data_IF_977432983135
#
_entry.id   IF_977432983135
#
_cell.length_a   1.000
_cell.length_b   1.000
_cell.length_c   1.000
_cell.angle_alpha   90.00
_cell.angle_beta   90.00
_cell.angle_gamma   90.00
#
_symmetry.space_group_name_H-M   'P 1'
#
loop_
_entity.id
_entity.type
_entity.pdbx_description
1 polymer ?
#
# COMPACT_ATOMS: atom_id res chain seq x y z
N UNK A 1 3.59 6.11 -24.03
CA UNK A 1 3.20 4.94 -23.73
C UNK A 1 3.29 4.34 -25.30
N UNK A 2 3.89 3.28 -26.20
CA UNK A 2 3.27 2.57 -27.11
C UNK A 2 1.91 2.11 -27.25
N UNK A 3 1.59 1.95 -28.63
CA UNK A 3 -0.04 1.86 -28.81
C UNK A 3 -0.13 0.37 -28.24
N UNK A 4 1.10 -0.49 -28.62
CA UNK A 4 0.59 -2.07 -27.39
C UNK A 4 0.96 -1.88 -26.06
N UNK A 5 0.94 -1.30 -25.74
CA UNK A 5 1.19 -0.73 -24.60
C UNK A 5 -0.66 -0.02 -23.37
N UNK A 6 -1.08 0.60 -24.61
CA UNK A 6 -1.78 1.35 -24.34
C UNK A 6 -3.17 0.19 -24.24
N UNK A 7 -3.00 -0.49 -25.08
CA UNK A 7 -4.32 -1.62 -25.21
C UNK A 7 -3.88 -2.50 -24.56
N UNK A 8 -2.50 -3.00 -23.54
CA UNK A 8 -2.76 -4.13 -22.63
C UNK A 8 -3.30 -3.20 -21.48
N UNK A 9 -2.64 -2.12 -21.49
CA UNK A 9 -3.26 -1.38 -20.53
C UNK A 9 -5.11 -1.34 -20.06
N UNK A 10 -5.72 -1.15 -21.23
CA UNK A 10 -7.40 -1.33 -21.36
C UNK A 10 -7.77 -2.50 -21.09
N UNK A 11 -6.78 -3.54 -21.77
CA UNK A 11 -7.27 -5.18 -21.19
C UNK A 11 -7.16 -5.35 -19.60
N UNK A 12 -6.35 -5.05 -19.45
CA UNK A 12 -6.00 -5.27 -17.48
C UNK A 12 -7.13 -4.33 -16.89
N UNK A 13 -7.19 -3.22 -16.96
CA UNK A 13 -8.18 -2.42 -16.48
C UNK A 13 -10.21 -2.80 -16.06
N UNK A 14 -10.15 -3.72 -17.88
CA UNK A 14 -11.46 -3.91 -17.93
C UNK A 14 -11.48 -5.55 -16.73
N UNK A 15 -10.48 -6.12 -16.79
CA UNK A 15 -10.36 -7.36 -16.16
C UNK A 15 -10.65 -6.62 -14.14
N UNK A 16 -9.87 -5.82 -14.40
CA UNK A 16 -10.03 -4.90 -12.84
C UNK A 16 -11.11 -4.52 -12.51
N UNK A 17 -11.99 -3.69 -13.36
CA UNK A 17 -13.25 -2.89 -13.55
C UNK A 17 -14.20 -4.00 -13.19
N UNK A 18 -14.26 -5.20 -14.07
CA UNK A 18 -15.43 -6.23 -14.24
C UNK A 18 -14.95 -6.81 -12.40
N UNK A 19 -13.98 -7.33 -12.18
CA UNK A 19 -13.94 -7.89 -10.69
C UNK A 19 -14.35 -7.14 -9.60
N UNK A 20 -14.45 -5.82 -9.66
CA UNK A 20 -14.13 -4.69 -8.96
C UNK A 20 -16.30 -4.55 -8.55
N UNK A 21 -16.41 -4.43 -10.27
CA UNK A 21 -18.28 -4.35 -10.14
C UNK A 21 -18.70 -6.08 -9.71
N UNK A 22 -18.47 -7.34 -9.93
CA UNK A 22 -18.54 -8.45 -9.52
C UNK A 22 -18.49 -8.09 -7.96
N UNK A 23 -17.75 -7.69 -7.18
CA UNK A 23 -17.21 -6.99 -5.37
C UNK A 23 -19.02 -6.40 -5.18
N UNK A 24 -18.94 -5.43 -5.95
CA UNK A 24 -20.10 -4.73 -5.58
C UNK A 24 -21.65 -5.14 -5.77
N UNK A 25 -21.70 -6.03 -6.73
CA UNK A 25 -23.00 -6.72 -7.09
C UNK A 25 -23.63 -7.38 -5.81
N UNK A 26 -22.31 -7.77 -5.46
CA UNK A 26 -22.52 -9.07 -4.30
C UNK A 26 -22.59 -8.36 -3.05
N UNK A 27 -22.28 -6.84 -2.88
CA UNK A 27 -22.12 -5.74 -1.56
C UNK A 27 -23.68 -5.46 -1.25
N UNK A 28 -23.98 -4.98 -2.74
CA UNK A 28 -25.25 -4.83 -2.97
C UNK A 28 -26.25 -5.71 -2.73
N UNK A 29 -26.59 -6.58 -2.64
CA UNK A 29 -27.23 -7.82 -2.47
C UNK A 29 -27.00 -8.14 -1.19
N UNK A 30 -26.34 -8.02 -0.48
CA UNK A 30 -26.28 -7.93 1.23
C UNK A 30 -26.89 -6.77 1.63
N UNK A 31 -26.89 -5.69 1.09
CA UNK A 31 -27.43 -4.82 2.04
C UNK A 31 -29.08 -4.52 1.46
N UNK A 32 -29.45 -5.10 1.11
CA UNK A 32 -30.87 -4.93 0.61
C UNK A 32 -31.36 -4.03 -0.10
N UNK A 33 -32.95 -3.98 -0.46
CA UNK A 33 -33.45 -2.80 -1.89
C UNK A 33 -33.33 -1.54 -1.48
N UNK A 34 -32.98 -1.29 -0.35
CA UNK A 34 -32.80 0.07 -0.23
C UNK A 34 -30.90 0.72 0.41
N UNK A 35 -30.60 1.67 -0.79
CA UNK A 35 -29.26 1.80 -0.46
C UNK A 35 -29.41 3.37 -0.37
N UNK A 36 -28.66 3.50 0.47
CA UNK A 36 -28.28 4.83 0.89
C UNK A 36 -27.72 6.21 -0.03
N UNK A 37 -27.55 7.70 0.31
CA UNK A 37 -27.42 8.31 -0.97
C UNK A 37 -25.43 7.80 -0.85
N UNK A 38 -24.70 7.65 -0.57
CA UNK A 38 -23.73 7.60 -0.87
C UNK A 38 -23.30 5.93 -1.26
N UNK A 39 -24.00 4.91 -1.05
CA UNK A 39 -24.22 4.14 -1.84
C UNK A 39 -24.49 4.07 -3.31
N UNK A 40 -25.74 4.62 -3.32
CA UNK A 40 -26.35 5.02 -4.67
C UNK A 40 -25.23 6.00 -5.81
N UNK A 41 -24.53 6.52 -5.24
CA UNK A 41 -23.72 7.68 -5.54
C UNK A 41 -22.70 6.71 -6.36
N UNK A 42 -21.96 5.82 -5.06
CA UNK A 42 -21.04 4.29 -5.89
C UNK A 42 -21.31 4.47 -6.62
N UNK A 43 -22.33 3.76 -7.13
CA UNK A 43 -23.22 2.67 -8.23
C UNK A 43 -23.34 2.85 -9.27
N UNK A 44 -23.51 4.80 -9.20
CA UNK A 44 -23.56 5.09 -10.66
C UNK A 44 -22.29 5.67 -11.08
N UNK A 45 -21.25 5.53 -10.21
CA UNK A 45 -19.76 6.71 -10.79
C UNK A 45 -19.54 4.76 -10.93
N UNK A 46 -19.42 4.21 -10.56
CA UNK A 46 -18.78 2.62 -10.83
C UNK A 46 -19.62 2.19 -12.68
N UNK A 47 -20.77 2.22 -12.73
CA UNK A 47 -21.58 1.85 -13.90
C UNK A 47 -20.83 2.72 -14.87
N UNK A 48 -20.63 4.16 -14.60
CA UNK A 48 -20.46 5.45 -15.47
C UNK A 48 -18.88 4.66 -15.85
N UNK A 49 -18.42 4.29 -14.92
CA UNK A 49 -16.97 3.73 -15.47
C UNK A 49 -16.48 2.83 -15.92
N UNK A 50 -17.30 1.68 -15.46
CA UNK A 50 -17.24 0.27 -16.48
C UNK A 50 -17.53 0.78 -18.07
N UNK A 51 -18.94 1.01 -17.84
CA UNK A 51 -19.51 1.77 -19.21
C UNK A 51 -18.09 2.38 -20.26
N UNK A 52 -17.51 3.12 -19.95
CA UNK A 52 -16.20 4.42 -20.19
C UNK A 52 -15.25 3.12 -20.72
N UNK A 53 -14.71 2.16 -19.97
CA UNK A 53 -13.46 1.17 -20.36
C UNK A 53 -14.25 0.54 -21.51
N UNK A 54 -14.95 -0.24 -21.49
CA UNK A 54 -15.78 -0.64 -21.99
C UNK A 54 -16.11 -0.13 -23.63
N UNK A 55 -16.76 1.04 -23.86
CA UNK A 55 -16.50 1.75 -24.81
C UNK A 55 -15.33 2.12 -25.48
N UNK A 56 -13.69 2.20 -24.75
CA UNK A 56 -12.60 2.62 -24.93
C UNK A 56 -12.40 0.98 -26.26
N UNK A 57 -12.81 -0.26 -25.14
CA UNK A 57 -12.70 -1.41 -25.45
C UNK A 57 -13.16 -1.87 -27.06
N UNK A 58 -14.26 -1.28 -26.94
CA UNK A 58 -14.91 -2.03 -28.11
C UNK A 58 -14.61 -0.61 -29.53
N UNK A 59 -14.39 0.55 -29.75
CA UNK A 59 -14.64 1.45 -30.28
C UNK A 59 -12.99 1.36 -30.89
N UNK A 60 -12.01 0.67 -30.39
CA UNK A 60 -10.59 0.61 -30.99
C UNK A 60 -9.86 2.01 -30.82
N UNK A 61 -10.67 2.92 -30.09
CA UNK A 61 -10.35 4.39 -30.48
C UNK A 61 -8.82 4.43 -29.81
N UNK A 62 -8.00 5.29 -30.40
CA UNK A 62 -6.62 5.52 -30.53
C UNK A 62 -6.82 6.37 -29.08
N UNK A 63 -6.49 5.00 -27.64
CA UNK A 63 -6.22 5.92 -26.65
C UNK A 63 -4.82 6.93 -26.66
N UNK A 64 -5.19 8.14 -25.92
CA UNK A 64 -4.13 9.23 -25.63
C UNK A 64 -3.62 8.52 -24.00
N UNK A 65 -2.36 9.32 -24.00
CA UNK A 65 -1.61 9.43 -22.90
C UNK A 65 -2.26 9.73 -21.19
N UNK A 66 -3.31 11.13 -21.73
CA UNK A 66 -3.81 11.90 -21.14
C UNK A 66 -5.30 10.84 -20.65
N UNK A 67 -5.54 10.24 -21.45
CA UNK A 67 -6.99 9.39 -21.19
C UNK A 67 -6.65 8.38 -20.24
N UNK A 68 -5.40 7.47 -20.65
CA UNK A 68 -4.92 6.73 -19.76
C UNK A 68 -4.72 7.04 -18.49
N UNK A 69 -4.20 8.03 -18.09
CA UNK A 69 -4.13 8.89 -17.27
C UNK A 69 -5.48 9.03 -16.13
N UNK A 70 -6.23 9.36 -16.98
CA UNK A 70 -7.03 9.64 -16.27
C UNK A 70 -8.53 8.76 -16.09
N UNK A 71 -7.97 7.29 -16.35
CA UNK A 71 -9.35 6.68 -16.37
C UNK A 71 -8.34 5.90 -14.84
N UNK A 72 -7.23 5.68 -14.82
CA UNK A 72 -6.11 5.14 -13.63
C UNK A 72 -6.73 6.17 -12.44
N UNK A 73 -6.47 7.20 -13.01
CA UNK A 73 -7.13 8.07 -11.33
C UNK A 73 -8.52 7.78 -11.01
N UNK A 74 -9.39 7.58 -12.13
CA UNK A 74 -11.09 7.12 -11.87
C UNK A 74 -11.22 6.10 -11.12
N UNK A 75 -10.46 5.17 -11.56
CA UNK A 75 -10.24 3.86 -11.14
C UNK A 75 -9.38 3.66 -9.20
N UNK A 76 -8.80 4.58 -9.21
CA UNK A 76 -7.78 4.47 -7.71
C UNK A 76 -8.91 5.61 -6.92
N UNK A 77 -9.92 6.04 -7.56
CA UNK A 77 -10.72 6.66 -6.88
C UNK A 77 -11.83 5.93 -6.42
N UNK A 78 -12.28 4.78 -7.23
CA UNK A 78 -13.41 4.38 -7.42
C UNK A 78 -13.07 2.84 -5.94
N UNK A 79 -11.93 2.53 -6.28
CA UNK A 79 -11.28 1.84 -5.23
C UNK A 79 -11.34 2.13 -3.74
N UNK A 80 -10.59 3.00 -3.56
CA UNK A 80 -10.37 4.01 -2.75
C UNK A 80 -11.93 3.97 -2.15
N UNK A 81 -12.82 4.81 -2.60
CA UNK A 81 -14.50 4.60 -1.87
C UNK A 81 -14.61 3.04 -1.78
N UNK A 82 -14.47 2.42 -2.32
CA UNK A 82 -15.04 0.72 -1.73
C UNK A 82 -14.47 0.55 -0.70
N UNK A 83 -13.13 0.76 -0.85
CA UNK A 83 -12.78 0.55 1.00
C UNK A 83 -13.16 1.55 1.66
N UNK A 84 -13.77 2.37 1.70
CA UNK A 84 -14.74 3.02 2.53
C UNK A 84 -15.67 2.59 3.22
N UNK A 85 -16.34 2.25 1.99
CA UNK A 85 -17.49 1.24 1.91
C UNK A 85 -17.76 -0.03 3.16
N UNK A 86 -16.86 -0.63 2.47
CA UNK A 86 -16.76 -1.70 3.33
C UNK A 86 -16.17 -1.94 4.65
N UNK A 87 -15.74 -0.73 5.53
CA UNK A 87 -15.13 -0.51 6.49
C UNK A 87 -16.39 -0.73 7.62
N UNK A 88 -16.07 -1.40 8.74
CA UNK A 88 -16.26 -1.92 9.83
C UNK A 88 -17.22 -0.42 10.28
N UNK A 89 -18.64 -0.09 10.20
CA UNK A 89 -18.87 1.16 10.68
C UNK A 89 -20.35 1.07 10.17
N UNK A 90 -20.59 0.64 9.05
CA UNK A 90 -22.15 0.70 8.80
C UNK A 90 -22.67 -0.66 9.29
N UNK A 91 -23.54 0.27 10.18
CA UNK A 91 -24.92 -0.67 11.12
C UNK A 91 -25.73 -1.20 10.40
N UNK A 92 -25.64 -2.31 9.38
CA UNK A 92 -26.44 -3.42 8.59
C UNK A 92 -26.37 -4.42 9.98
N UNK A 93 -27.88 -5.09 10.14
CA UNK A 93 -28.23 -6.00 11.24
C UNK A 93 -27.63 -7.66 10.68
N UNK A 94 -27.11 -7.94 12.18
CA UNK A 94 -27.17 -9.28 12.53
C UNK A 94 -27.62 -10.38 11.33
N UNK A 95 -26.51 -10.76 10.76
CA UNK A 95 -26.48 -12.30 10.04
C UNK A 95 -25.03 -12.87 9.45
N UNK A 96 -25.00 -14.07 10.24
CA UNK A 96 -23.76 -14.64 10.39
C UNK A 96 -23.29 -15.35 8.30
N UNK A 97 -22.81 -14.84 8.27
CA UNK A 97 -21.66 -15.29 7.04
C UNK A 97 -20.33 -13.99 6.79
N UNK A 98 -19.41 -14.08 7.18
CA UNK A 98 -18.49 -13.54 7.26
C UNK A 98 -17.35 -14.09 6.70
N UNK A 99 -17.62 -14.09 5.23
CA UNK A 99 -16.82 -14.62 4.20
C UNK A 99 -15.42 -13.58 3.96
N UNK A 100 -15.54 -12.12 4.19
CA UNK A 100 -14.46 -11.50 4.30
C UNK A 100 -13.58 -11.11 5.58
N UNK A 101 -13.54 -11.92 7.06
CA UNK A 101 -12.99 -11.76 7.87
C UNK A 101 -11.06 -11.26 7.90
N UNK A 102 -10.32 -11.87 6.63
CA UNK A 102 -9.29 -12.40 6.68
C UNK A 102 -9.07 -12.83 5.00
N UNK A 103 -7.64 -12.04 4.79
CA UNK A 103 -7.17 -12.70 3.65
C UNK A 103 -7.14 -14.01 3.25
N UNK A 104 -7.73 -14.74 2.93
CA UNK A 104 -7.45 -16.67 2.21
C UNK A 104 -6.08 -16.64 2.17
N UNK A 105 -5.59 -18.03 3.10
CA UNK A 105 -4.33 -18.26 2.68
C UNK A 105 -4.25 -18.95 1.34
N UNK A 106 -2.53 -17.82 0.75
CA UNK A 106 -2.53 -17.43 -0.40
C UNK A 106 -3.23 -16.52 -1.26
N UNK A 107 -3.95 -15.63 -0.72
CA UNK A 107 -4.54 -14.78 -1.43
C UNK A 107 -4.69 -13.55 -1.27
N UNK A 108 -3.21 -13.11 -1.14
CA UNK A 108 -2.64 -11.52 -1.30
C UNK A 108 -3.21 -11.18 -2.70
N UNK A 109 -3.15 -9.96 -2.72
CA UNK A 109 -3.27 -9.27 -3.98
C UNK A 109 -2.10 -7.96 -4.21
N UNK A 110 -1.84 -7.58 -5.43
CA UNK A 110 -1.04 -6.76 -5.30
C UNK A 110 -1.92 -5.61 -5.33
N UNK A 111 -1.49 -4.55 -4.38
CA UNK A 111 -2.81 -3.38 -4.29
C UNK A 111 -2.44 -2.17 -5.21
N UNK A 112 -3.16 -1.44 -6.16
CA UNK A 112 -3.32 -0.54 -6.72
C UNK A 112 -2.38 0.65 -6.59
N UNK A 113 -1.42 1.29 -6.92
CA UNK A 113 -1.22 2.87 -7.01
C UNK A 113 -2.53 3.60 -6.88
N UNK A 114 -2.27 4.55 -5.79
CA UNK A 114 -3.14 5.77 -5.10
C UNK A 114 -3.18 6.66 -6.26
N UNK A 115 -1.93 6.55 -6.94
CA UNK A 115 -1.80 8.12 -8.28
C UNK A 115 -1.25 7.41 -9.34
N UNK A 116 -1.04 7.84 -10.69
CA UNK A 116 -0.33 7.43 -11.91
C UNK A 116 1.44 7.32 -11.69
N UNK A 117 1.55 6.55 -12.31
CA UNK A 117 3.23 6.11 -12.51
C UNK A 117 4.38 7.47 -12.31
N UNK A 118 3.71 8.37 -12.89
CA UNK A 118 4.66 9.63 -13.43
C UNK A 118 4.18 10.65 -11.90
N UNK A 119 3.24 10.09 -11.41
CA UNK A 119 2.95 11.29 -10.40
C UNK A 119 3.63 11.56 -9.52
N UNK A 120 4.52 11.08 -9.08
CA UNK A 120 5.77 11.39 -7.84
C UNK A 120 7.23 12.06 -8.71
N UNK A 121 7.05 12.50 -10.44
CA UNK A 121 8.14 12.88 -10.69
C UNK A 121 8.23 14.39 -10.41
N UNK A 122 9.39 15.08 -9.84
CA UNK A 122 10.39 14.97 -10.78
C UNK A 122 11.45 14.17 -9.19
N UNK A 123 10.48 13.65 -8.18
CA UNK A 123 11.38 13.23 -6.73
C UNK A 123 11.72 11.45 -7.28
N UNK A 124 10.64 11.04 -7.90
CA UNK A 124 10.77 9.08 -8.54
C UNK A 124 10.20 9.16 -9.93
N UNK A 125 10.73 8.63 -10.41
CA UNK A 125 10.76 8.59 -12.20
C UNK A 125 9.51 7.23 -12.03
N UNK A 126 9.13 7.72 -13.41
CA UNK A 126 8.02 6.52 -13.92
C UNK A 126 8.80 5.36 -13.90
N UNK A 127 9.47 4.98 -14.40
CA UNK A 127 10.08 3.55 -14.61
C UNK A 127 10.28 2.78 -13.12
N UNK A 128 11.08 3.94 -12.42
CA UNK A 128 11.26 3.75 -11.09
C UNK A 128 9.79 2.43 -10.33
N UNK A 129 8.98 3.46 -10.72
CA UNK A 129 7.59 2.94 -9.86
C UNK A 129 6.88 2.10 -11.00
N UNK A 130 7.27 2.01 -11.77
CA UNK A 130 6.47 0.69 -12.91
C UNK A 130 7.00 -0.76 -12.57
N UNK A 131 9.11 -0.42 -12.28
CA UNK A 131 9.89 -1.43 -11.99
C UNK A 131 9.24 -2.34 -10.45
N UNK A 132 9.82 -1.24 -9.60
CA UNK A 132 9.71 -1.34 -7.94
C UNK A 132 7.75 -1.53 -7.71
N UNK A 133 6.62 -1.41 -8.50
CA UNK A 133 5.45 -1.94 -8.07
C UNK A 133 5.35 -3.11 -8.54
N UNK A 134 5.03 -2.93 -10.31
CA UNK A 134 4.75 -4.32 -10.80
C UNK A 134 5.52 -5.33 -10.93
N UNK A 135 7.25 -5.41 -10.56
CA UNK A 135 7.55 -5.98 -10.74
C UNK A 135 8.32 -6.87 -9.20
N UNK A 136 9.19 -5.96 -8.71
CA UNK A 136 9.20 -6.20 -6.87
C UNK A 136 8.22 -6.21 -6.01
N UNK A 137 6.94 -5.38 -5.87
CA UNK A 137 5.94 -5.83 -4.97
C UNK A 137 5.02 -6.98 -5.24
N UNK A 138 4.58 -6.78 -6.61
CA UNK A 138 4.27 -8.29 -7.34
C UNK A 138 4.74 -9.35 -7.06
N UNK A 139 6.33 -9.82 -6.91
CA UNK A 139 7.12 -10.88 -6.59
C UNK A 139 7.10 -11.34 -5.35
N UNK A 140 6.73 -10.12 -3.95
CA UNK A 140 6.59 -10.18 -2.74
C UNK A 140 5.47 -10.83 -2.78
N UNK A 141 4.37 -10.54 -3.25
CA UNK A 141 2.51 -10.95 -3.09
C UNK A 141 2.78 -12.34 -4.07
N UNK A 142 3.63 -12.67 -4.92
CA UNK A 142 3.74 -13.82 -5.13
C UNK A 142 4.00 -14.98 -4.15
N UNK A 143 5.27 -14.30 -3.77
CA UNK A 143 6.76 -15.20 -3.01
C UNK A 143 5.76 -15.17 -1.48
N UNK A 144 4.76 -14.67 -0.93
CA UNK A 144 4.09 -14.74 0.32
C UNK A 144 3.11 -15.78 0.28
N UNK A 145 2.32 -15.58 -1.05
CA UNK A 145 1.02 -16.61 -0.92
C UNK A 145 1.55 -18.09 -1.45
N UNK A 146 2.75 -17.80 -2.01
CA UNK A 146 3.33 -19.61 -2.58
C UNK A 146 3.64 -19.78 -0.88
N UNK A 147 4.22 -19.01 -0.21
CA UNK A 147 5.15 -19.98 1.23
C UNK A 147 3.63 -20.14 2.03
N UNK A 148 2.73 -19.38 2.37
CA UNK A 148 1.70 -19.43 2.85
C UNK A 148 0.32 -20.57 2.28
N UNK A 149 1.03 -20.89 1.40
CA UNK A 149 0.21 -22.62 0.38
C UNK A 149 1.54 -23.90 1.02
N UNK A 150 2.58 -23.54 0.99
CA UNK A 150 3.43 -24.72 1.33
C UNK A 150 3.47 -24.89 3.02
N UNK A 151 3.09 -23.70 3.63
CA UNK A 151 2.85 -23.96 5.21
C UNK A 151 1.86 -24.71 5.41
N UNK A 152 0.31 -24.42 4.41
CA UNK A 152 -0.90 -25.02 4.55
C UNK A 152 -0.71 -26.73 4.53
N UNK A 153 0.19 -27.13 3.30
CA UNK A 153 0.39 -28.44 2.87
C UNK A 153 1.18 -28.96 4.23
N UNK A 154 2.35 -28.42 4.52
CA UNK A 154 2.74 -28.72 5.69
C UNK A 154 1.83 -29.18 6.84
N UNK A 155 0.94 -28.39 7.45
CA UNK A 155 0.10 -28.86 8.28
C UNK A 155 -1.27 -29.81 7.45
N UNK A 156 -1.30 -29.78 6.65
CA UNK A 156 -1.85 -31.19 6.43
C UNK A 156 -1.66 -32.46 6.20
N UNK A 157 -0.67 -32.82 5.37
CA UNK A 157 0.26 -33.52 5.06
C UNK A 157 1.34 -34.05 6.95
N UNK A 158 1.44 -32.99 7.57
CA UNK A 158 2.26 -33.55 8.60
C UNK A 158 3.76 -33.60 8.47
N UNK A 159 3.96 -33.28 6.59
CA UNK A 159 5.78 -33.23 6.84
C UNK A 159 6.38 -31.67 6.98
N UNK A 160 6.60 -31.45 8.13
CA UNK A 160 7.96 -30.01 8.26
C UNK A 160 9.01 -29.95 7.82
N UNK A 161 9.58 -30.95 6.92
CA UNK A 161 11.20 -31.22 6.61
C UNK A 161 11.31 -29.25 6.21
N UNK A 162 10.74 -28.65 5.21
CA UNK A 162 10.87 -27.48 4.59
C UNK A 162 10.22 -26.20 5.07
N UNK A 163 9.75 -26.36 6.71
CA UNK A 163 9.17 -25.62 7.60
C UNK A 163 10.00 -24.03 7.52
N UNK A 164 11.34 -24.51 7.86
CA UNK A 164 12.16 -23.47 8.24
C UNK A 164 12.09 -22.42 6.86
N UNK A 165 12.27 -23.28 5.63
CA UNK A 165 12.49 -22.50 4.24
C UNK A 165 11.08 -21.56 3.90
N UNK A 166 10.10 -22.36 4.11
CA UNK A 166 9.00 -21.35 3.77
C UNK A 166 8.73 -20.36 5.44
N UNK A 167 8.92 -20.70 6.49
CA UNK A 167 8.81 -19.90 7.20
C UNK A 167 10.01 -18.11 6.83
N UNK A 168 10.89 -18.44 6.41
CA UNK A 168 11.73 -17.42 5.79
C UNK A 168 11.44 -16.97 4.43
N UNK A 169 10.95 -17.64 3.72
CA UNK A 169 9.93 -16.71 2.79
C UNK A 169 8.86 -15.99 2.74
N UNK A 170 8.05 -16.87 3.88
CA UNK A 170 6.95 -15.95 4.58
C UNK A 170 7.02 -14.40 5.56
N UNK A 171 8.42 -14.73 5.91
CA UNK A 171 8.89 -13.48 6.71
C UNK A 171 9.12 -12.57 5.45
N UNK A 172 10.44 -13.16 4.91
CA UNK A 172 11.03 -11.98 3.74
C UNK A 172 9.74 -11.70 3.16
N UNK A 173 8.71 -12.27 1.96
CA UNK A 173 7.96 -12.03 1.52
C UNK A 173 6.65 -11.22 1.89
N UNK A 174 6.26 -11.56 2.97
CA UNK A 174 5.17 -10.91 4.01
C UNK A 174 5.88 -9.39 4.16
N UNK A 175 6.51 -9.32 4.92
CA UNK A 175 7.57 -8.43 5.06
C UNK A 175 7.53 -7.11 3.58
N UNK A 176 8.30 -7.82 2.76
CA UNK A 176 8.32 -6.83 1.81
C UNK A 176 7.45 -6.74 1.24
N UNK A 177 5.80 -7.58 1.08
CA UNK A 177 4.56 -6.42 0.65
C UNK A 177 3.67 -5.76 1.40
N UNK A 178 4.05 -5.78 3.00
CA UNK A 178 3.23 -5.04 3.64
C UNK A 178 3.80 -3.61 4.43
N UNK A 179 5.11 -3.86 3.96
CA UNK A 179 5.76 -2.59 3.91
C UNK A 179 5.96 -2.15 2.20
N UNK A 180 5.78 -2.02 1.17
CA UNK A 180 5.22 -1.69 -0.27
C UNK A 180 3.88 -1.58 -0.07
N UNK A 181 2.82 -1.91 0.53
CA UNK A 181 1.88 -1.59 0.39
C UNK A 181 1.87 0.00 1.66
N UNK A 182 1.99 -0.08 2.40
CA UNK A 182 2.34 1.41 3.23
C UNK A 182 3.24 2.56 2.27
N UNK A 183 4.44 2.31 1.60
CA UNK A 183 5.32 2.61 1.09
C UNK A 183 4.30 3.58 0.03
N UNK A 184 3.88 3.39 -0.85
CA UNK A 184 3.09 3.66 -1.64
C UNK A 184 1.61 4.84 -1.11
N UNK A 185 1.20 4.44 -0.37
CA UNK A 185 -0.28 5.17 0.59
C UNK A 185 0.67 6.57 1.24
N UNK A 186 1.75 6.17 1.60
CA UNK A 186 2.41 7.58 2.60
C UNK A 186 3.61 8.13 1.53
N UNK A 187 2.72 8.48 0.41
CA UNK A 187 3.43 9.32 -0.58
C UNK A 187 2.01 9.58 -1.60
N UNK A 188 2.56 11.36 -2.05
CA UNK A 188 1.48 11.39 -2.73
C UNK A 188 1.96 12.22 -3.50
N UNK A 189 1.84 12.66 -4.83
CA UNK A 189 1.68 14.09 -5.98
C UNK A 189 1.79 15.18 -5.09
N UNK A 190 0.72 15.38 -4.56
CA UNK A 190 0.55 17.17 -3.46
C UNK A 190 1.38 16.66 -1.75
N UNK A 191 1.85 15.39 -1.74
CA UNK A 191 2.32 15.49 -0.57
C UNK A 191 3.61 16.48 -0.19
N UNK A 192 4.82 15.84 1.05
CA UNK A 192 5.89 16.90 1.60
C UNK A 192 5.05 18.14 2.45
N UNK A 193 6.08 19.08 2.89
CA UNK A 193 6.00 19.85 3.95
C UNK A 193 5.93 19.22 5.57
N UNK A 194 5.19 19.61 6.53
CA UNK A 194 5.37 19.19 8.07
C UNK A 194 4.27 18.73 8.02
N UNK A 195 4.25 17.34 9.00
CA UNK A 195 2.79 17.17 9.85
C UNK A 195 2.04 17.94 10.80
N UNK A 196 1.15 18.04 10.76
CA UNK A 196 -0.11 18.90 11.42
C UNK A 196 -0.57 18.04 12.92
N UNK A 197 -1.47 18.38 13.56
CA UNK A 197 -2.61 17.78 14.63
C UNK A 197 -1.83 17.14 15.75
N UNK A 198 -2.09 16.03 15.97
CA UNK A 198 -2.02 14.70 16.56
C UNK A 198 -0.49 14.10 16.76
N UNK A 199 -0.27 14.10 14.99
CA UNK A 199 0.81 13.26 14.90
C UNK A 199 2.20 14.32 14.91
N UNK A 200 2.17 15.74 15.15
CA UNK A 200 3.05 16.66 15.08
C UNK A 200 3.43 16.57 16.41
N UNK A 201 2.18 16.52 17.22
CA UNK A 201 2.94 16.69 19.03
C UNK A 201 3.10 15.00 19.50
N UNK A 202 2.99 14.64 19.04
CA UNK A 202 3.51 13.09 19.25
C UNK A 202 5.39 12.94 19.01
N UNK A 203 5.18 13.78 17.55
CA UNK A 203 6.64 13.58 17.12
C UNK A 203 7.44 14.34 18.51
N UNK A 204 6.85 15.78 18.39
CA UNK A 204 7.69 16.63 19.09
C UNK A 204 8.24 16.20 20.60
N UNK A 205 6.59 15.34 21.12
CA UNK A 205 6.89 14.38 22.71
C UNK A 205 7.63 13.59 22.79
N UNK A 206 8.17 12.71 21.55
CA UNK A 206 9.25 11.36 21.03
C UNK A 206 10.69 11.80 21.21
N UNK A 207 10.56 12.86 20.18
CA UNK A 207 12.17 13.30 19.31
C UNK A 207 12.68 14.89 20.07
N UNK A 208 12.03 15.76 20.63
CA UNK A 208 11.85 16.88 20.58
C UNK A 208 11.20 17.84 19.61
N UNK A 209 11.71 17.55 18.63
CA UNK A 209 10.94 18.75 17.74
C UNK A 209 10.78 18.00 16.38
N UNK A 210 10.09 18.35 15.10
CA UNK A 210 9.81 18.09 13.93
C UNK A 210 11.27 17.38 13.38
N UNK A 211 11.98 18.51 13.46
CA UNK A 211 13.28 19.18 12.77
C UNK A 211 14.32 17.62 13.42
N UNK A 212 14.24 17.43 14.39
CA UNK A 212 15.17 16.22 15.13
C UNK A 212 14.67 15.07 14.84
N UNK A 213 13.11 15.07 14.52
CA UNK A 213 12.69 13.51 13.98
C UNK A 213 13.33 13.51 12.41
N UNK A 214 13.00 14.69 11.75
CA UNK A 214 13.23 14.52 10.53
C UNK A 214 15.15 14.09 9.92
N UNK A 215 15.71 15.01 10.65
CA UNK A 215 17.22 14.65 10.92
C UNK A 215 17.46 12.97 11.13
N UNK A 216 16.77 12.65 12.00
CA UNK A 216 17.06 11.45 12.86
C UNK A 216 16.54 10.05 11.80
N UNK A 217 15.22 10.64 11.06
CA UNK A 217 14.95 9.42 9.90
C UNK A 217 15.52 9.46 8.91
N UNK A 218 15.88 10.79 8.92
CA UNK A 218 17.13 11.22 7.36
C UNK A 218 18.47 10.15 7.58
N UNK A 219 19.47 10.37 8.94
CA UNK A 219 20.15 9.73 9.28
C UNK A 219 19.99 8.20 9.55
N UNK A 220 18.82 7.73 9.90
CA UNK A 220 18.84 6.48 9.89
C UNK A 220 18.83 5.74 8.49
N UNK A 221 17.58 6.15 7.71
CA UNK A 221 17.61 5.58 5.86
C UNK A 221 19.07 6.01 5.43
N UNK A 222 19.93 6.76 5.56
CA UNK A 222 21.16 7.11 5.03
C UNK A 222 21.86 5.97 5.35
N UNK A 223 22.37 5.73 6.40
CA UNK A 223 23.03 4.63 7.68
C UNK A 223 22.07 2.99 7.40
N UNK A 224 21.55 2.70 6.59
CA UNK A 224 20.83 1.37 6.50
C UNK A 224 22.03 0.45 6.17
N UNK A 225 22.62 -0.60 7.15
CA UNK A 225 23.68 -1.72 6.31
C UNK A 225 23.55 -2.10 5.16
N UNK A 226 23.48 -1.99 3.51
CA UNK A 226 23.37 -2.45 2.22
C UNK A 226 21.83 -1.92 1.87
N UNK A 227 20.93 -2.97 2.11
CA UNK A 227 20.06 -2.98 1.66
C UNK A 227 18.56 -2.88 2.96
N UNK A 228 17.35 -2.24 2.92
CA UNK A 228 16.35 -1.65 3.90
C UNK A 228 15.66 -0.98 4.19
N UNK A 229 15.10 -0.49 5.07
CA UNK A 229 14.14 0.53 5.43
C UNK A 229 14.88 1.32 6.39
N UNK A 230 14.12 2.64 6.83
CA UNK A 230 13.66 3.57 7.85
C UNK A 230 11.92 3.42 7.89
N UNK A 231 11.69 3.73 9.08
CA UNK A 231 10.43 2.87 9.60
C UNK A 231 10.23 3.81 11.01
N UNK A 232 9.29 4.96 10.86
CA UNK A 232 8.62 5.06 12.01
C UNK A 232 7.33 4.51 12.08
N UNK A 233 7.58 4.09 13.99
CA UNK A 233 6.37 3.17 14.24
C UNK A 233 5.87 3.84 15.57
N UNK A 234 4.53 3.39 15.76
CA UNK A 234 3.87 3.05 17.37
C UNK A 234 4.52 2.06 17.86
N UNK A 235 5.28 2.51 19.45
CA UNK A 235 5.35 1.47 19.96
C UNK A 235 4.02 1.13 20.64
N UNK A 236 3.27 -0.32 20.43
CA UNK A 236 2.22 -0.18 22.10
C UNK A 236 2.76 -0.62 23.58
N UNK A 237 3.94 -0.42 23.76
CA UNK A 237 4.22 -0.77 24.92
C UNK A 237 4.75 0.40 25.25
N UNK A 238 5.49 1.00 24.64
CA UNK A 238 6.42 2.28 25.41
C UNK A 238 5.33 3.33 25.44
N UNK A 239 4.15 3.39 24.28
CA UNK A 239 3.29 4.35 24.29
C UNK A 239 3.88 5.47 23.58
N UNK A 240 4.68 5.50 22.82
CA UNK A 240 5.46 6.68 22.06
C UNK A 240 5.90 6.64 20.51
N UNK A 241 6.22 7.02 19.72
CA UNK A 241 6.89 6.77 18.28
C UNK A 241 8.28 6.60 18.73
N UNK A 242 8.87 5.67 17.49
CA UNK A 242 10.19 5.26 17.38
C UNK A 242 10.55 4.91 16.29
N UNK A 243 11.69 5.49 15.72
CA UNK A 243 12.46 5.25 14.81
C UNK A 243 13.08 4.00 14.56
N UNK A 244 12.95 2.93 13.74
CA UNK A 244 13.71 1.56 13.10
C UNK A 244 14.43 1.50 12.27
N UNK A 245 15.10 0.81 11.90
CA UNK A 245 16.18 0.40 10.85
C UNK A 245 15.36 -1.21 11.02
N UNK A 246 14.85 -1.24 9.58
CA UNK A 246 14.88 -3.40 9.14
C UNK A 246 16.50 -3.27 7.74
N UNK A 247 17.22 -4.34 7.93
CA UNK A 247 17.91 -4.79 6.71
C UNK A 247 17.00 -5.72 6.07
N UNK A 248 17.16 -5.99 5.13
CA UNK A 248 16.48 -6.49 4.14
C UNK A 248 14.91 -5.54 3.76
N UNK A 249 14.30 -6.54 4.04
CA UNK A 249 12.64 -6.55 4.62
C UNK A 249 12.55 -6.59 6.03
N UNK A 250 13.27 -7.62 6.63
CA UNK A 250 12.49 -8.16 8.40
C UNK A 250 13.60 -8.07 9.33
N UNK A 251 14.82 -8.06 8.36
CA UNK A 251 15.90 -8.66 9.73
C UNK A 251 16.21 -7.10 10.22
N UNK A 252 16.96 -7.64 11.66
CA UNK A 252 17.72 -6.75 13.02
C UNK A 252 16.57 -5.50 13.50
N UNK A 253 15.11 -5.75 13.32
CA UNK A 253 13.72 -5.45 13.45
C UNK A 253 13.86 -5.15 14.73
N UNK A 254 12.92 -3.99 15.64
CA UNK A 254 11.68 -5.01 16.84
C UNK A 254 10.32 -5.44 16.80
N UNK A 255 9.63 -6.17 17.06
CA UNK A 255 8.74 -6.92 17.44
C UNK A 255 7.81 -6.09 18.21
N UNK A 256 6.44 -6.54 17.64
CA UNK A 256 5.36 -5.40 18.29
C UNK A 256 5.28 -4.24 18.54
N UNK A 257 5.57 -3.85 17.49
CA UNK A 257 5.61 -2.13 16.60
C UNK A 257 4.45 -2.28 15.20
N UNK A 258 4.40 -1.11 15.31
CA UNK A 258 3.06 -1.00 14.04
C UNK A 258 3.58 0.41 12.87
N UNK A 259 4.19 -0.27 12.10
CA UNK A 259 4.18 1.00 10.94
C UNK A 259 3.57 1.92 10.75
N UNK A 260 4.56 3.06 10.57
CA UNK A 260 3.47 4.67 10.25
C UNK A 260 4.15 5.14 9.16
N UNK A 261 5.54 5.15 9.05
CA UNK A 261 5.80 6.44 7.56
C UNK A 261 7.71 5.18 7.86
N UNK A 262 7.43 4.53 6.23
CA UNK A 262 8.52 3.71 5.87
C UNK A 262 9.52 4.61 5.01
N UNK A 263 10.46 4.41 4.54
CA UNK A 263 11.45 4.66 3.52
C UNK A 263 12.05 3.14 3.26
N UNK A 264 11.89 3.15 1.73
CA UNK A 264 12.30 2.05 1.26
C UNK A 264 13.88 2.06 0.91
N UNK A 265 14.77 1.89 1.49
CA UNK A 265 16.45 2.44 1.09
C UNK A 265 17.33 1.00 0.31
N UNK A 266 16.47 0.21 -0.59
CA UNK A 266 16.89 -0.71 -1.94
C UNK A 266 17.00 0.10 -2.82
N UNK A 267 18.13 -0.66 -3.37
CA UNK A 267 18.90 0.14 -4.74
C UNK A 267 17.63 0.19 -5.84
N UNK A 268 16.95 -0.80 -5.63
CA UNK A 268 15.94 -0.98 -6.92
C UNK A 268 14.94 0.38 -6.48
N UNK A 269 14.43 1.08 -5.27
CA UNK A 269 14.11 2.06 -4.89
C UNK A 269 14.39 3.57 -5.60
N UNK A 270 15.73 3.48 -5.96
CA UNK A 270 16.49 4.75 -6.49
C UNK A 270 17.72 4.74 -7.39
N UNK A 271 18.22 4.15 -7.83
CA UNK A 271 19.71 3.68 -8.11
C UNK A 271 19.29 4.26 -9.72
N UNK A 272 18.30 3.70 -10.71
CA UNK A 272 17.94 4.34 -12.22
C UNK A 272 17.91 5.93 -11.97
N UNK A 273 17.34 6.98 -10.83
CA UNK A 273 17.68 7.86 -10.95
C UNK A 273 18.94 9.04 -10.21
N UNK A 274 18.94 8.03 -9.03
CA UNK A 274 19.70 8.44 -8.23
C UNK A 274 21.48 8.09 -7.95
N UNK A 275 21.53 7.07 -9.25
CA UNK A 275 22.76 5.97 -9.10
C UNK A 275 23.00 5.58 -7.50
N UNK A 276 24.46 5.93 -7.25
CA UNK A 276 24.82 5.78 -5.70
C UNK A 276 24.32 6.50 -4.80
N UNK A 277 24.04 7.89 -5.31
CA UNK A 277 23.70 8.65 -3.87
C UNK A 277 21.96 8.43 -3.80
N UNK A 278 22.52 7.56 -2.46
CA UNK A 278 21.09 7.50 -1.30
C UNK A 278 20.68 8.97 -0.89
N UNK A 279 21.54 9.68 -0.49
CA UNK A 279 21.22 10.83 -0.03
C UNK A 279 20.86 11.82 -0.36
N UNK A 280 20.71 12.46 -1.11
CA UNK A 280 20.06 13.00 -2.85
C UNK A 280 18.65 11.96 -2.68
N UNK A 281 18.30 11.18 -2.83
CA UNK A 281 17.09 10.13 -2.69
C UNK A 281 16.12 10.64 -1.41
N UNK A 282 17.20 10.30 -0.29
CA UNK A 282 16.38 10.53 1.15
C UNK A 282 15.75 12.02 1.07
N UNK A 283 16.89 12.83 0.80
CA UNK A 283 16.36 14.10 0.97
C UNK A 283 15.57 14.44 -0.10
N UNK A 284 15.13 14.26 -0.81
CA UNK A 284 14.17 14.60 -2.05
C UNK A 284 12.77 13.64 -1.83
N UNK A 285 12.81 12.70 -1.07
CA UNK A 285 11.85 11.81 -1.11
C UNK A 285 10.63 12.71 -0.33
N UNK A 286 11.44 13.54 1.03
CA UNK A 286 10.29 14.35 2.11
C UNK A 286 9.58 15.22 1.49
N UNK A 287 9.60 15.44 -0.10
CA UNK A 287 8.98 16.09 -0.99
C UNK A 287 7.74 15.34 -1.53
N UNK A 288 7.47 14.46 -0.96
CA UNK A 288 6.01 13.44 -1.65
C UNK A 288 5.67 12.81 -0.10
N UNK A 289 6.43 13.28 0.49
CA UNK A 289 5.39 12.44 2.34
C UNK A 289 3.81 13.23 2.31
N UNK A 290 2.70 11.70 2.05
CA UNK A 290 1.95 12.34 2.14
C UNK A 290 0.95 11.72 4.36
N UNK A 291 1.72 13.06 4.66
CA UNK A 291 0.99 12.93 6.50
C UNK A 291 -0.26 13.09 6.50
N UNK A 292 -1.04 13.19 5.57
CA UNK A 292 -2.61 12.85 6.22
C UNK A 292 -2.77 11.90 6.25
N UNK A 293 -2.14 10.79 5.45
CA UNK A 293 -2.29 8.91 5.76
C UNK A 293 -1.30 8.73 7.00
N UNK A 294 0.23 9.17 7.07
CA UNK A 294 0.78 8.91 7.72
C UNK A 294 -0.20 9.49 9.56
N UNK A 295 -0.72 10.43 9.85
CA UNK A 295 -1.66 10.64 10.87
C UNK A 295 -3.12 9.69 10.66
N UNK A 296 -3.70 9.53 9.91
CA UNK A 296 -4.37 8.28 9.87
C UNK A 296 -4.10 7.15 10.45
N UNK A 297 -3.13 6.94 10.00
CA UNK A 297 -2.63 5.05 10.45
C UNK A 297 -1.57 5.90 12.04
N UNK A 298 -1.62 6.68 12.01
CA UNK A 298 -0.88 6.90 13.35
C UNK A 298 -2.52 6.93 14.70
N UNK A 299 -3.31 7.85 14.23
CA UNK A 299 -4.43 7.49 14.89
C UNK A 299 -5.31 6.00 15.16
N UNK A 300 -5.00 5.65 14.37
CA UNK A 300 -5.58 3.90 14.18
C UNK A 300 -5.05 3.34 14.97
N UNK A 301 -3.37 3.25 15.41
CA UNK A 301 -2.11 2.89 15.58
C UNK A 301 -2.20 2.76 17.31
N UNK A 302 -2.55 3.93 17.41
CA UNK A 302 -2.25 4.52 19.14
C UNK A 302 -3.57 4.37 20.33
N UNK A 303 -4.46 3.21 19.67
CA UNK A 303 -5.76 2.82 20.10
C UNK A 303 -5.20 1.29 20.91
N UNK A 304 -3.89 1.39 19.97
CA UNK A 304 -3.38 -0.45 20.44
C UNK A 304 -2.75 0.22 21.50
N UNK A 305 -2.63 -0.08 22.76
CA UNK A 305 -2.27 -0.21 23.91
C UNK A 305 -1.96 -1.33 24.93
N UNK A 306 -0.58 -2.03 25.47
CA UNK A 306 -0.05 -2.75 26.12
C UNK A 306 -0.12 -2.34 27.71
N UNK A 307 0.34 -2.90 28.25
CA UNK A 307 0.80 -2.53 29.85
C UNK A 307 2.33 -2.13 29.37
N UNK A 308 2.18 -1.11 30.47
CA UNK A 308 3.53 -0.44 30.72
C UNK A 308 5.02 -1.23 31.35
N UNK A 309 6.42 -1.49 30.85
CA UNK A 309 6.92 -2.25 31.78
C UNK A 309 8.41 -1.16 31.82
#
# INVERSE_FOLDING_TARGET
MSQDTLSQFVYELEEWVSDLNDKWQRFKLEQGDELNEELSNYDQNLNEFVDAVRNYQERQETLSHDIAQQLQSEAANLFHRWNGLIKPGHKGSDDTNDDNRFVPIGGHELPPLPYAYDALEPYIDERIMRLHHDQHHQSYVDGLNKAEREMQKARQTGDFDLIKHWEREAAFNGAGHYLHTIFWNIMSPDGGGDPSGELLNAINESFGSYDQFKEHFSEAAKNVEGVGWSILVWSPRSHRLEILQAERHQDLSQWDVIPLLVLDVWEHAYYLQYENDRDAYVDEWWNIVNWDEVESRYNTAREVKWEQY
#
